data_IF_341619171824
#
_entry.id   IF_341619171824
#
_cell.length_a   1.000
_cell.length_b   1.000
_cell.length_c   1.000
_cell.angle_alpha   90.00
_cell.angle_beta   90.00
_cell.angle_gamma   90.00
#
_symmetry.space_group_name_H-M   'P 1'
#
loop_
_entity.id
_entity.type
_entity.pdbx_description
1 polymer ?
#
# COMPACT_ATOMS: atom_id res chain seq x y z
N UNK A 1 -7.57 -25.99 -16.95
CA UNK A 1 -6.10 -25.24 -16.88
C UNK A 1 -6.28 -23.74 -16.39
N UNK A 2 -6.29 -23.19 -15.11
CA UNK A 2 -6.25 -21.56 -14.79
C UNK A 2 -5.57 -20.66 -14.51
N UNK A 3 -4.55 -20.91 -15.29
CA UNK A 3 -3.31 -19.73 -15.07
C UNK A 3 -3.77 -18.35 -16.28
N UNK A 4 -4.76 -17.66 -16.41
CA UNK A 4 -4.91 -16.70 -17.09
C UNK A 4 -3.32 -16.30 -17.12
N UNK A 5 -2.38 -16.34 -18.52
CA UNK A 5 -1.11 -16.00 -18.32
C UNK A 5 -1.04 -14.37 -18.38
N UNK A 6 -0.62 -14.22 -17.01
CA UNK A 6 -0.46 -12.76 -16.79
C UNK A 6 0.91 -12.28 -17.82
N UNK A 7 0.85 -11.71 -18.94
CA UNK A 7 1.03 -11.61 -20.19
C UNK A 7 2.32 -9.95 -19.65
N UNK A 8 3.22 -10.11 -20.06
CA UNK A 8 4.47 -9.04 -19.98
C UNK A 8 3.55 -7.58 -20.57
N UNK A 9 3.73 -6.54 -20.13
CA UNK A 9 3.13 -5.50 -20.15
C UNK A 9 3.71 -4.16 -20.27
N UNK A 10 4.35 -3.44 -21.37
CA UNK A 10 4.90 -1.99 -21.56
C UNK A 10 4.03 -1.29 -20.45
N UNK A 11 5.29 -0.56 -19.85
CA UNK A 11 4.50 0.20 -18.32
C UNK A 11 5.41 1.58 -18.83
N UNK A 12 5.40 2.01 -19.84
CA UNK A 12 6.24 3.61 -20.30
C UNK A 12 7.34 3.66 -20.69
N UNK A 13 7.50 5.38 -20.89
CA UNK A 13 9.26 5.84 -21.10
C UNK A 13 9.76 6.46 -19.57
N UNK A 14 10.89 6.31 -19.50
CA UNK A 14 11.57 7.49 -18.37
C UNK A 14 11.16 8.44 -18.09
N UNK A 15 10.91 9.46 -16.80
CA UNK A 15 10.61 10.27 -16.60
C UNK A 15 11.72 10.84 -16.37
N UNK A 16 12.41 12.31 -16.70
CA UNK A 16 13.01 13.27 -15.70
C UNK A 16 12.21 13.82 -14.59
N UNK A 17 12.91 13.75 -13.20
CA UNK A 17 12.57 13.84 -12.39
C UNK A 17 13.28 14.79 -11.74
N UNK A 18 14.68 14.36 -11.99
CA UNK A 18 15.98 15.67 -11.62
C UNK A 18 16.77 16.10 -12.60
N UNK A 19 17.08 17.32 -12.40
CA UNK A 19 18.23 17.59 -13.02
C UNK A 19 18.54 19.12 -12.82
N UNK A 20 20.14 19.16 -12.68
CA UNK A 20 21.21 19.52 -12.34
C UNK A 20 22.34 20.18 -13.42
N UNK A 21 23.16 21.06 -12.80
CA UNK A 21 24.45 20.92 -13.25
C UNK A 21 25.11 19.17 -12.93
N UNK A 22 25.27 19.31 -11.78
CA UNK A 22 26.32 17.78 -11.14
C UNK A 22 25.32 16.88 -11.57
N UNK A 23 24.62 16.40 -11.54
CA UNK A 23 23.58 15.07 -11.63
C UNK A 23 22.23 15.08 -12.19
N UNK A 24 21.47 14.35 -12.59
CA UNK A 24 20.17 13.76 -13.36
C UNK A 24 19.70 12.51 -12.62
N UNK A 25 18.22 12.31 -12.89
CA UNK A 25 17.50 11.35 -12.49
C UNK A 25 16.20 11.44 -13.04
N UNK A 26 16.48 10.05 -13.95
CA UNK A 26 15.25 9.43 -14.12
C UNK A 26 14.62 8.47 -14.08
N UNK A 27 13.25 8.68 -13.51
CA UNK A 27 12.24 7.77 -12.81
C UNK A 27 11.82 6.66 -13.91
N UNK A 28 12.63 5.40 -14.12
CA UNK A 28 12.19 4.18 -14.95
C UNK A 28 10.43 3.67 -14.77
N UNK A 29 9.97 3.25 -13.38
CA UNK A 29 9.30 2.86 -12.91
C UNK A 29 8.83 3.45 -11.40
N UNK A 30 7.58 3.75 -10.85
CA UNK A 30 7.24 5.03 -9.69
C UNK A 30 6.02 5.47 -9.44
N UNK A 31 5.96 6.48 -9.02
CA UNK A 31 4.96 7.34 -8.28
C UNK A 31 4.98 8.45 -10.10
N UNK A 32 6.41 8.90 -10.06
CA UNK A 32 5.72 10.04 -11.37
C UNK A 32 5.60 9.52 -12.54
N UNK A 33 6.44 8.32 -13.05
CA UNK A 33 6.65 8.10 -14.39
C UNK A 33 5.28 6.35 -14.63
N UNK A 34 4.92 5.85 -13.46
CA UNK A 34 4.26 4.88 -14.23
C UNK A 34 2.58 4.75 -12.98
N UNK A 35 2.74 6.12 -11.89
CA UNK A 35 1.91 6.03 -11.09
C UNK A 35 1.96 4.99 -10.10
N UNK A 36 2.52 4.38 -9.78
CA UNK A 36 2.51 2.72 -8.85
C UNK A 36 3.86 3.28 -8.02
N UNK A 37 2.86 3.15 -6.72
CA UNK A 37 3.49 3.47 -5.01
C UNK A 37 3.88 2.56 -4.26
N UNK A 38 3.92 1.28 -5.57
CA UNK A 38 4.47 -0.56 -5.44
C UNK A 38 5.86 -0.29 -4.64
N UNK A 39 6.86 0.03 -5.74
CA UNK A 39 8.47 -0.03 -5.91
C UNK A 39 8.74 0.99 -6.77
N UNK A 40 9.81 1.75 -6.59
CA UNK A 40 10.45 3.04 -7.87
C UNK A 40 11.78 2.22 -8.37
N UNK A 41 12.09 2.89 -9.09
CA UNK A 41 13.65 1.97 -10.03
C UNK A 41 13.76 3.66 -10.82
N UNK A 42 14.86 4.19 -10.60
CA UNK A 42 15.44 5.60 -11.37
C UNK A 42 16.53 4.72 -12.07
N UNK A 43 17.28 5.70 -13.09
CA UNK A 43 18.57 5.49 -13.28
C UNK A 43 19.00 7.62 -13.28
N UNK A 44 20.15 7.39 -11.72
CA UNK A 44 21.03 7.71 -11.76
C UNK A 44 22.51 8.33 -12.49
N UNK A 45 22.31 9.60 -12.58
CA UNK A 45 23.75 9.60 -13.62
C UNK A 45 24.12 10.86 -12.96
N UNK A 46 25.99 10.92 -12.62
CA UNK A 46 26.69 11.99 -11.96
C UNK A 46 27.51 12.43 -13.00
N UNK A 47 26.89 13.92 -12.84
CA UNK A 47 27.85 14.62 -14.21
C UNK A 47 29.64 15.15 -13.72
N UNK A 48 29.12 16.11 -12.58
CA UNK A 48 30.32 16.07 -11.39
C UNK A 48 30.11 15.92 -10.23
N UNK A 49 31.22 15.67 -9.36
CA UNK A 49 31.63 15.31 -7.61
C UNK A 49 30.55 16.22 -6.88
N UNK A 50 29.89 15.42 -6.53
CA UNK A 50 28.59 16.29 -5.70
C UNK A 50 28.62 14.69 -4.70
N UNK A 51 27.62 15.37 -3.13
CA UNK A 51 26.86 14.50 -2.65
C UNK A 51 25.44 14.70 -2.33
N UNK A 52 24.57 13.96 -1.35
CA UNK A 52 23.60 14.54 -0.58
C UNK A 52 24.23 14.54 0.76
N UNK A 53 22.94 15.62 1.37
CA UNK A 53 23.14 15.15 2.76
C UNK A 53 22.87 14.24 3.40
N UNK A 54 22.55 13.95 5.07
CA UNK A 54 22.35 13.05 6.08
C UNK A 54 20.85 12.32 5.47
N UNK A 55 20.77 11.25 4.77
CA UNK A 55 19.30 10.77 4.27
C UNK A 55 19.11 9.67 5.65
N UNK A 56 17.56 9.63 5.92
CA UNK A 56 16.83 8.69 6.88
C UNK A 56 15.86 8.00 5.64
N UNK A 57 15.70 6.60 5.64
CA UNK A 57 14.70 6.53 4.85
C UNK A 57 12.99 5.50 5.25
N UNK A 58 12.25 6.00 5.23
CA UNK A 58 10.82 5.03 5.64
C UNK A 58 11.07 3.62 4.71
N UNK A 59 11.50 3.79 3.87
CA UNK A 59 11.34 2.58 2.84
C UNK A 59 13.20 1.47 2.50
N UNK A 60 13.00 0.47 2.36
CA UNK A 60 14.39 -0.01 2.12
C UNK A 60 14.96 0.63 0.67
N UNK A 61 15.86 0.58 0.20
CA UNK A 61 16.78 0.80 -0.93
C UNK A 61 18.08 0.29 -0.95
N UNK A 62 18.03 -0.53 -2.78
CA UNK A 62 19.26 -0.95 -3.33
C UNK A 62 19.71 0.13 -4.32
N UNK A 63 21.08 0.54 -3.95
CA UNK A 63 21.92 1.27 -5.11
C UNK A 63 22.97 0.29 -5.73
N UNK A 64 22.10 0.12 -7.23
CA UNK A 64 22.90 -0.34 -8.00
C UNK A 64 23.79 0.07 -8.72
N UNK A 65 25.16 -0.09 -8.95
CA UNK A 65 26.24 0.47 -9.26
C UNK A 65 26.55 0.08 -10.63
N UNK A 66 26.21 0.89 -11.70
CA UNK A 66 26.52 0.62 -13.05
C UNK A 66 27.68 1.49 -13.56
N UNK A 67 28.50 2.61 -12.90
CA UNK A 67 29.52 2.61 -13.03
C UNK A 67 30.37 3.45 -12.21
N UNK A 68 31.33 4.04 -12.02
CA UNK A 68 32.16 4.84 -11.50
C UNK A 68 32.36 4.21 -10.10
N UNK A 69 32.19 5.14 -9.17
CA UNK A 69 32.26 4.80 -7.06
C UNK A 69 31.42 5.75 -6.61
N UNK A 70 30.69 5.33 -5.67
CA UNK A 70 29.56 5.35 -4.42
C UNK A 70 30.54 5.64 -3.32
N UNK A 71 30.61 6.47 -2.37
CA UNK A 71 30.62 6.30 -1.30
C UNK A 71 29.58 6.46 -0.04
N UNK A 72 29.23 6.00 0.18
CA UNK A 72 28.45 5.74 1.58
C UNK A 72 29.15 5.96 3.06
N UNK A 73 28.72 7.39 3.57
CA UNK A 73 28.92 7.51 5.18
C UNK A 73 27.86 7.13 5.76
N UNK A 74 28.58 6.16 7.29
CA UNK A 74 27.27 5.55 7.79
C UNK A 74 27.98 5.67 9.14
N UNK A 75 27.11 5.26 10.39
CA UNK A 75 27.41 5.83 11.94
C UNK A 75 28.95 4.74 12.21
N UNK A 76 29.10 3.65 11.42
CA UNK A 76 30.12 2.73 11.43
C UNK A 76 31.63 2.99 10.52
N UNK A 77 31.51 3.95 9.86
CA UNK A 77 32.21 4.28 8.61
C UNK A 77 32.14 5.00 7.35
N UNK A 78 32.75 4.60 6.27
CA UNK A 78 32.29 5.07 4.84
C UNK A 78 32.66 3.55 4.06
N UNK A 79 31.62 3.07 3.12
CA UNK A 79 31.70 1.65 2.67
C UNK A 79 31.83 2.03 1.15
N UNK A 80 32.81 1.83 0.23
CA UNK A 80 33.06 2.39 -0.82
C UNK A 80 32.39 1.22 -1.97
N UNK A 81 31.55 2.04 -2.26
CA UNK A 81 30.67 0.34 -3.94
C UNK A 81 31.06 1.24 -4.95
N UNK A 82 31.45 0.06 -5.66
CA UNK A 82 32.05 0.44 -7.31
C UNK A 82 30.83 -0.63 -8.36
N UNK A 83 31.39 -0.26 -9.88
CA UNK A 83 30.67 -0.84 -10.42
C UNK A 83 30.32 -2.37 -10.76
N UNK A 84 29.17 -2.72 -10.80
CA UNK A 84 28.85 -4.27 -10.27
C UNK A 84 28.37 -4.26 -8.77
N UNK A 85 28.79 -3.51 -8.06
CA UNK A 85 28.32 -4.20 -6.73
C UNK A 85 26.74 -3.79 -6.39
N UNK A 86 26.25 -3.73 -5.61
CA UNK A 86 24.71 -3.37 -5.14
C UNK A 86 25.29 -3.29 -3.31
N UNK A 87 24.41 -1.93 -2.77
CA UNK A 87 24.56 -1.88 -1.43
C UNK A 87 23.06 -1.53 -1.22
N UNK A 88 22.67 -2.38 -0.37
CA UNK A 88 21.39 -2.61 0.37
C UNK A 88 21.56 -1.35 1.69
N UNK A 89 20.51 -0.23 1.34
CA UNK A 89 20.04 0.33 2.95
C UNK A 89 18.63 -0.48 3.35
N UNK A 90 18.57 -0.05 4.84
CA UNK A 90 17.80 -0.87 5.58
C UNK A 90 16.65 0.13 5.93
N UNK A 91 15.58 0.51 5.93
CA UNK A 91 14.68 1.17 6.25
C UNK A 91 14.81 1.40 7.86
N UNK A 92 14.94 3.11 7.72
CA UNK A 92 16.01 3.79 9.02
C UNK A 92 16.79 3.78 9.61
N UNK A 93 17.95 3.22 8.41
CA UNK A 93 19.64 3.51 8.36
C UNK A 93 19.50 4.97 8.15
N UNK A 94 20.96 5.58 8.89
CA UNK A 94 21.03 7.05 8.52
C UNK A 94 22.39 6.98 7.38
N UNK A 95 22.62 7.14 6.36
CA UNK A 95 23.48 7.21 5.44
C UNK A 95 23.53 8.68 4.98
N UNK A 96 24.61 8.61 3.98
CA UNK A 96 25.23 10.24 3.19
C UNK A 96 26.23 9.51 2.21
N UNK A 97 25.29 9.16 0.86
CA UNK A 97 25.73 9.33 -0.39
C UNK A 97 26.79 10.55 -0.98
N UNK A 98 28.34 9.97 -1.39
CA UNK A 98 29.27 10.77 -2.28
C UNK A 98 29.47 10.00 -3.28
N UNK A 99 29.46 11.47 -4.34
CA UNK A 99 30.23 10.79 -5.64
C UNK A 99 31.91 11.63 -5.77
N UNK A 100 32.86 10.61 -5.78
CA UNK A 100 33.79 12.04 -5.67
C UNK A 100 34.19 12.19 -6.92
N UNK A 101 33.47 11.73 -8.18
CA UNK A 101 34.04 11.71 -9.42
C UNK A 101 32.47 11.80 -10.24
N UNK A 102 32.92 12.19 -11.54
CA UNK A 102 32.12 12.46 -12.81
C UNK A 102 32.01 10.82 -13.04
N UNK A 103 30.81 11.04 -14.25
CA UNK A 103 30.80 9.74 -14.63
C UNK A 103 30.22 8.52 -13.94
N UNK A 104 29.86 8.50 -12.74
CA UNK A 104 29.21 7.22 -11.69
C UNK A 104 27.57 7.27 -12.68
N UNK A 105 27.15 6.18 -12.29
CA UNK A 105 25.68 5.80 -13.08
C UNK A 105 25.47 5.04 -11.69
N UNK A 106 24.62 4.92 -11.44
CA UNK A 106 23.90 3.89 -11.09
C UNK A 106 22.18 4.13 -10.63
N UNK A 107 21.27 2.67 -10.42
CA UNK A 107 20.60 2.66 -9.92
C UNK A 107 19.62 2.50 -9.02
N UNK A 108 18.95 2.98 -8.24
CA UNK A 108 18.62 3.23 -7.00
C UNK A 108 16.68 2.17 -7.28
N UNK A 109 16.77 1.14 -6.56
CA UNK A 109 15.34 0.53 -5.98
C UNK A 109 14.90 0.81 -5.01
N UNK A 110 13.55 1.14 -4.84
CA UNK A 110 13.32 1.32 -3.59
C UNK A 110 11.35 0.46 -3.03
N UNK A 111 11.39 0.01 -2.05
CA UNK A 111 10.26 -0.63 -1.93
C UNK A 111 10.12 -0.09 0.02
N UNK A 112 8.36 0.73 -0.26
CA UNK A 112 7.69 0.85 -1.04
C UNK A 112 8.26 2.16 -2.11
N UNK A 113 7.47 2.39 -2.79
CA UNK A 113 8.01 3.62 -3.96
C UNK A 113 8.59 4.83 -3.07
N UNK A 114 10.21 5.39 -3.91
CA UNK A 114 10.21 6.95 -3.55
C UNK A 114 9.23 8.11 -3.41
N UNK A 115 9.12 8.43 -2.30
CA UNK A 115 8.29 9.93 -2.25
C UNK A 115 9.20 10.61 -1.55
N UNK A 116 9.00 12.21 -1.83
CA UNK A 116 10.04 12.96 -0.58
C UNK A 116 9.79 12.70 1.00
N UNK A 117 8.31 12.61 1.03
CA UNK A 117 7.63 12.73 2.56
C UNK A 117 7.99 11.39 2.74
N UNK A 118 8.97 10.23 2.18
CA UNK A 118 9.66 8.98 2.66
C UNK A 118 11.41 9.22 2.85
N UNK A 119 11.80 10.29 2.47
CA UNK A 119 13.19 10.63 2.40
C UNK A 119 13.73 11.81 3.43
N UNK A 120 13.73 11.61 4.40
CA UNK A 120 14.33 12.55 5.81
C UNK A 120 15.73 13.04 5.25
N UNK A 121 15.64 14.63 4.86
CA UNK A 121 17.21 15.12 4.12
C UNK A 121 17.60 16.52 5.52
N UNK A 122 18.45 15.71 5.88
CA UNK A 122 19.10 16.66 7.29
C UNK A 122 20.39 17.90 6.62
N UNK A 123 19.98 19.40 7.01
CA UNK A 123 20.33 20.73 6.30
C UNK A 123 20.48 20.79 5.09
N UNK A 124 19.25 19.82 4.52
CA UNK A 124 18.93 20.77 3.23
C UNK A 124 16.98 20.16 3.00
N UNK A 125 15.87 20.69 3.71
CA UNK A 125 14.78 20.58 3.53
C UNK A 125 14.46 21.08 2.76
N UNK A 126 14.81 22.38 2.03
CA UNK A 126 13.85 23.31 1.34
C UNK A 126 14.80 23.78 -0.31
N UNK A 127 15.73 22.63 -0.28
CA UNK A 127 16.82 23.20 -1.19
C UNK A 127 15.71 23.26 -2.85
N UNK A 128 16.31 23.36 -3.47
CA UNK A 128 16.01 22.98 -5.45
C UNK A 128 15.12 21.67 -5.38
N UNK A 129 16.30 20.59 -5.27
CA UNK A 129 15.63 19.37 -5.63
C UNK A 129 14.35 18.73 -4.49
N UNK A 130 14.50 18.99 -3.49
CA UNK A 130 13.35 18.67 -2.48
C UNK A 130 12.00 19.57 -2.79
N UNK A 131 11.98 20.72 -3.41
CA UNK A 131 10.55 21.59 -3.83
C UNK A 131 10.57 20.68 -5.35
N UNK A 132 11.47 20.57 -6.18
CA UNK A 132 10.66 20.10 -7.48
C UNK A 132 10.37 18.65 -7.24
N UNK A 133 10.57 18.02 -6.29
CA UNK A 133 10.43 16.63 -6.60
C UNK A 133 8.93 17.03 -5.82
N UNK A 134 8.94 17.61 -4.61
CA UNK A 134 7.53 18.19 -3.75
C UNK A 134 6.31 18.22 -5.07
N UNK A 135 6.45 18.82 -6.04
CA UNK A 135 5.65 19.51 -7.11
C UNK A 135 5.55 18.13 -7.58
N UNK A 136 6.40 17.93 -8.23
CA UNK A 136 6.21 16.60 -9.60
C UNK A 136 4.97 15.56 -8.65
N UNK A 137 5.47 15.56 -7.74
CA UNK A 137 5.18 14.34 -6.57
C UNK A 137 3.46 14.82 -6.49
N UNK A 138 3.02 15.51 -6.81
CA UNK A 138 1.70 17.01 -6.36
C UNK A 138 1.72 17.73 -4.72
N UNK A 139 1.29 18.40 -4.96
CA UNK A 139 1.13 18.70 -3.33
C UNK A 139 0.86 17.93 -2.45
N UNK A 140 1.28 16.90 -1.68
CA UNK A 140 1.44 16.24 -0.87
C UNK A 140 0.46 17.80 0.22
N UNK A 141 -0.17 17.91 0.52
CA UNK A 141 -0.50 18.52 1.56
C UNK A 141 0.74 18.54 2.67
N UNK A 142 1.07 19.17 2.98
CA UNK A 142 1.51 19.05 4.81
C UNK A 142 0.16 19.00 4.76
N UNK A 143 -0.42 17.65 5.36
CA UNK A 143 -0.84 17.01 6.88
C UNK A 143 0.69 17.68 7.06
N UNK A 144 0.73 18.08 8.60
CA UNK A 144 1.50 18.40 9.29
C UNK A 144 2.25 16.98 9.56
N UNK A 145 2.81 16.55 11.11
CA UNK A 145 2.41 15.29 12.13
C UNK A 145 0.79 15.86 12.31
N UNK A 146 0.32 16.29 11.61
CA UNK A 146 -1.48 15.83 12.03
C UNK A 146 -0.96 13.80 12.42
N UNK A 147 -1.55 13.80 13.26
CA UNK A 147 -1.68 12.07 13.46
C UNK A 147 -2.33 12.09 12.21
N UNK A 148 -1.50 10.85 11.52
CA UNK A 148 -2.21 9.88 10.18
C UNK A 148 -3.83 9.59 10.87
N UNK A 149 -4.92 10.29 10.04
CA UNK A 149 -5.83 10.08 10.82
C UNK A 149 -6.36 8.41 10.89
N UNK A 150 -5.49 8.05 12.22
CA UNK A 150 -5.51 6.59 12.27
C UNK A 150 -6.60 5.35 11.96
N UNK A 151 -6.09 5.34 11.14
CA UNK A 151 -7.15 4.68 10.17
C UNK A 151 -8.08 3.68 11.57
N UNK A 152 -9.08 3.26 11.16
CA UNK A 152 -9.84 2.66 12.31
C UNK A 152 -9.55 1.22 12.19
N UNK A 153 -9.10 1.29 13.53
CA UNK A 153 -8.39 -0.45 14.19
C UNK A 153 -9.61 -1.55 13.80
N UNK A 154 -11.00 -1.37 14.24
CA UNK A 154 -12.14 -2.34 14.22
C UNK A 154 -12.75 -2.22 12.73
N UNK A 155 -12.65 -3.40 12.54
CA UNK A 155 -13.07 -3.58 10.74
C UNK A 155 -14.83 -4.53 11.30
N UNK A 156 -15.20 -4.65 10.23
CA UNK A 156 -16.50 -5.48 10.00
C UNK A 156 -16.60 -5.94 8.45
N UNK A 157 -17.00 -7.13 8.79
CA UNK A 157 -17.33 -8.31 7.30
C UNK A 157 -18.69 -8.77 7.52
N UNK A 158 -19.61 -9.28 6.58
CA UNK A 158 -20.92 -9.62 6.68
C UNK A 158 -20.82 -10.80 5.58
N UNK A 159 -21.46 -12.18 5.98
CA UNK A 159 -21.78 -13.10 5.40
C UNK A 159 -22.82 -13.90 5.65
N UNK A 160 -23.07 -15.22 5.24
CA UNK A 160 -23.93 -15.87 5.57
C UNK A 160 -23.32 -16.93 6.80
N UNK A 161 -23.99 -16.96 7.60
CA UNK A 161 -24.10 -17.80 8.78
C UNK A 161 -23.44 -19.06 8.80
N UNK A 162 -24.45 -19.97 7.38
CA UNK A 162 -23.56 -21.19 7.34
C UNK A 162 -22.47 -21.42 6.55
N UNK A 163 -21.42 -20.26 6.38
CA UNK A 163 -20.55 -20.32 5.61
C UNK A 163 -19.69 -20.24 6.75
N UNK A 164 -19.52 -19.26 7.67
CA UNK A 164 -19.11 -19.27 8.74
C UNK A 164 -18.43 -20.02 9.46
N UNK A 165 -20.04 -20.63 9.97
CA UNK A 165 -19.91 -21.97 10.29
C UNK A 165 -19.37 -23.19 10.30
N UNK A 166 -19.34 -23.69 8.67
CA UNK A 166 -18.49 -24.20 8.10
C UNK A 166 -16.86 -24.14 7.98
N UNK A 167 -16.27 -23.05 7.78
CA UNK A 167 -15.29 -22.55 8.40
C UNK A 167 -14.87 -22.23 9.52
N UNK A 168 -15.10 -22.05 10.38
CA UNK A 168 -15.11 -22.28 11.87
C UNK A 168 -15.27 -23.92 12.13
N UNK A 169 -15.93 -24.83 11.26
CA UNK A 169 -15.93 -26.55 11.58
C UNK A 169 -14.59 -27.17 11.39
N UNK A 170 -14.22 -26.94 10.38
CA UNK A 170 -13.30 -27.09 9.13
C UNK A 170 -11.87 -26.62 10.13
N UNK A 171 -11.53 -25.38 10.72
CA UNK A 171 -10.53 -24.95 11.27
C UNK A 171 -9.82 -23.98 9.69
N UNK A 172 -10.44 -24.05 8.88
CA UNK A 172 -10.00 -23.07 7.65
C UNK A 172 -10.12 -21.73 7.80
N UNK A 173 -9.38 -20.85 6.95
CA UNK A 173 -10.16 -19.65 6.91
C UNK A 173 -11.32 -18.87 6.26
N UNK A 174 -12.25 -18.58 6.27
CA UNK A 174 -13.49 -17.95 5.50
C UNK A 174 -13.12 -17.19 4.30
N UNK A 175 -13.45 -17.88 3.17
CA UNK A 175 -13.40 -16.95 1.85
C UNK A 175 -14.91 -16.16 1.42
N UNK A 176 -15.22 -15.22 0.78
CA UNK A 176 -16.72 -14.64 0.83
C UNK A 176 -16.97 -15.77 -0.85
N UNK A 177 -17.92 -16.28 -1.11
CA UNK A 177 -18.64 -16.58 -1.92
C UNK A 177 -17.99 -16.27 -3.79
N UNK A 178 -17.67 -14.65 -3.44
CA UNK A 178 -17.16 -14.03 -4.68
C UNK A 178 -15.37 -13.87 -4.65
N UNK A 179 -14.97 -14.43 -3.53
CA UNK A 179 -13.44 -14.10 -3.63
C UNK A 179 -12.62 -14.33 -4.72
N UNK A 180 -12.67 -15.30 -5.61
CA UNK A 180 -11.87 -15.37 -6.47
C UNK A 180 -12.50 -14.43 -7.77
N UNK A 181 -13.45 -13.90 -7.83
CA UNK A 181 -14.07 -13.28 -8.77
C UNK A 181 -13.72 -11.67 -8.56
N UNK A 182 -13.76 -11.27 -7.01
CA UNK A 182 -13.36 -10.04 -6.72
C UNK A 182 -11.55 -9.55 -6.82
N UNK A 183 -11.10 -10.81 -7.05
CA UNK A 183 -9.59 -10.95 -7.55
C UNK A 183 -8.87 -10.86 -6.08
N UNK A 184 -9.13 -11.66 -5.51
CA UNK A 184 -8.51 -12.36 -4.17
C UNK A 184 -8.71 -11.91 -3.14
N UNK A 185 -10.04 -10.85 -2.60
CA UNK A 185 -10.19 -9.56 -1.65
C UNK A 185 -11.25 -10.18 -0.66
N UNK A 186 -11.10 -9.86 0.53
CA UNK A 186 -12.64 -9.86 1.17
C UNK A 186 -13.37 -8.45 1.65
N UNK A 187 -14.39 -7.89 1.03
CA UNK A 187 -14.44 -6.46 1.47
C UNK A 187 -15.19 -6.91 2.91
N UNK A 188 -14.57 -5.72 3.52
CA UNK A 188 -14.68 -4.85 4.95
C UNK A 188 -15.07 -3.60 5.09
N UNK A 189 -15.68 -2.97 6.06
CA UNK A 189 -15.67 -1.58 6.44
C UNK A 189 -15.59 -1.52 7.45
N UNK A 190 -15.36 0.12 8.16
CA UNK A 190 -14.81 0.50 9.28
C UNK A 190 -16.00 1.55 9.78
N UNK A 191 -17.01 1.31 8.97
CA UNK A 191 -18.04 2.06 9.14
C UNK A 191 -19.24 0.94 9.15
N UNK A 192 -19.83 0.12 10.69
CA UNK A 192 -20.70 -0.99 10.66
C UNK A 192 -22.15 -0.52 9.66
N UNK A 193 -22.51 0.87 9.69
CA UNK A 193 -24.06 1.01 9.39
C UNK A 193 -23.87 0.84 7.79
N UNK A 194 -22.74 1.23 7.07
CA UNK A 194 -22.29 0.66 6.06
C UNK A 194 -22.72 -0.47 5.42
N UNK A 195 -23.20 -1.44 5.66
CA UNK A 195 -23.29 -3.17 5.77
C UNK A 195 -24.96 -3.22 5.63
N UNK A 196 -25.53 -2.81 6.17
CA UNK A 196 -27.39 -2.49 6.24
C UNK A 196 -26.89 -2.50 4.43
N UNK A 197 -26.92 -0.92 4.24
CA UNK A 197 -26.87 -0.29 3.21
C UNK A 197 -26.22 -1.36 1.77
N UNK A 198 -25.47 -2.12 2.52
CA UNK A 198 -24.58 -2.56 1.25
C UNK A 198 -25.56 -4.10 1.16
N UNK A 199 -25.85 -4.57 2.11
CA UNK A 199 -26.96 -5.61 2.40
C UNK A 199 -28.02 -5.41 1.18
N UNK A 200 -28.93 -4.27 1.55
CA UNK A 200 -29.99 -4.14 0.77
C UNK A 200 -29.32 -3.67 -0.68
N UNK A 201 -28.35 -3.62 -0.91
CA UNK A 201 -28.11 -3.31 -2.27
C UNK A 201 -28.06 -4.91 -3.63
N UNK A 202 -26.56 -5.72 -2.93
CA UNK A 202 -26.05 -6.77 -3.36
C UNK A 202 -26.96 -8.21 -2.90
N UNK A 203 -27.46 -8.68 -2.00
CA UNK A 203 -28.18 -9.56 -1.52
C UNK A 203 -29.29 -9.95 -0.61
N UNK A 204 -29.94 -8.85 -1.04
CA UNK A 204 -32.11 -8.94 -1.11
C UNK A 204 -31.75 -10.06 -1.43
N UNK A 205 -31.84 -11.41 -2.57
CA UNK A 205 -32.07 -12.40 -2.85
C UNK A 205 -31.28 -13.38 -2.32
N UNK A 206 -30.82 -13.26 -0.98
CA UNK A 206 -30.16 -14.13 -0.20
C UNK A 206 -30.88 -14.66 0.69
N UNK A 207 -30.39 -16.24 0.81
CA UNK A 207 -31.59 -16.95 1.78
C UNK A 207 -30.73 -16.97 3.44
N UNK A 208 -31.42 -17.54 4.27
CA UNK A 208 -30.67 -17.76 5.55
C UNK A 208 -30.14 -16.98 6.40
N UNK A 209 -29.43 -17.26 7.66
CA UNK A 209 -28.90 -16.36 8.65
C UNK A 209 -27.98 -15.74 7.98
N UNK A 210 -27.68 -14.70 8.53
CA UNK A 210 -26.62 -13.07 8.40
C UNK A 210 -26.06 -13.12 9.44
N UNK A 211 -24.47 -13.06 9.59
CA UNK A 211 -23.68 -12.70 10.35
C UNK A 211 -22.67 -11.47 10.09
N UNK A 212 -22.51 -10.53 10.92
CA UNK A 212 -21.78 -9.66 11.19
C UNK A 212 -19.89 -10.18 12.13
N UNK A 213 -18.96 -9.93 11.16
CA UNK A 213 -17.63 -10.49 11.67
C UNK A 213 -17.09 -9.55 12.43
N UNK A 214 -16.56 -8.72 13.47
CA UNK A 214 -15.70 -8.06 13.93
C UNK A 214 -14.44 -8.91 14.41
N UNK A 215 -13.50 -7.77 13.89
CA UNK A 215 -12.01 -8.18 13.69
C UNK A 215 -11.16 -6.62 13.99
N UNK A 216 -9.91 -6.98 13.52
CA UNK A 216 -8.97 -5.48 13.75
C UNK A 216 -7.72 -5.79 12.96
N UNK A 217 -7.56 -4.47 12.05
CA UNK A 217 -6.21 -4.02 11.49
C UNK A 217 -4.86 -5.38 11.90
N UNK A 218 -4.67 -5.03 13.11
CA UNK A 218 -3.67 -5.61 13.80
C UNK A 218 -3.80 -7.36 13.74
N UNK A 219 -5.11 -7.57 14.22
CA UNK A 219 -4.87 -9.44 14.16
C UNK A 219 -4.74 -10.02 12.89
N UNK A 220 -5.10 -9.26 11.79
CA UNK A 220 -4.81 -9.69 10.42
C UNK A 220 -3.28 -9.32 9.85
N UNK A 221 -2.83 -8.73 10.71
CA UNK A 221 -1.44 -8.09 10.27
C UNK A 221 -0.73 -9.24 10.96
N UNK A 222 -0.65 -9.64 12.12
CA UNK A 222 -0.20 -10.68 12.72
C UNK A 222 -0.33 -11.96 11.85
N UNK A 223 -1.41 -12.20 10.83
CA UNK A 223 -1.24 -12.97 10.06
C UNK A 223 -0.59 -13.08 8.86
N UNK A 224 -0.04 -11.88 8.59
CA UNK A 224 0.64 -11.73 7.46
C UNK A 224 -0.75 -11.29 6.30
N UNK A 225 -1.92 -10.76 6.96
CA UNK A 225 -2.70 -10.32 5.70
C UNK A 225 -3.06 -8.92 5.80
N UNK A 226 -2.73 -8.41 4.62
CA UNK A 226 -3.02 -7.16 4.17
C UNK A 226 -3.77 -6.53 4.35
N UNK A 227 -4.38 -5.20 4.95
CA UNK A 227 -5.65 -4.34 4.40
C UNK A 227 -5.16 -2.85 3.82
N UNK A 228 -5.75 -3.45 1.95
CA UNK A 228 -5.85 -1.99 1.62
C UNK A 228 -7.29 -1.04 1.54
N UNK A 229 -6.84 0.56 1.95
CA UNK A 229 -8.06 1.02 1.85
C UNK A 229 -8.36 1.57 0.74
N UNK A 230 -9.12 1.04 -0.36
CA UNK A 230 -9.55 1.84 -1.49
C UNK A 230 -10.96 2.33 -1.59
N UNK A 231 -11.01 2.49 -3.09
CA UNK A 231 -12.93 3.17 -3.86
C UNK A 231 -13.70 1.90 -3.30
N UNK A 232 -14.91 2.14 -3.28
CA UNK A 232 -15.72 0.92 -3.28
C UNK A 232 -15.86 0.40 -4.82
N UNK A 233 -15.42 -1.32 -4.79
CA UNK A 233 -15.47 -2.30 -6.11
C UNK A 233 -16.81 -2.82 -6.00
N UNK A 234 -16.76 -3.54 -6.78
CA UNK A 234 -18.06 -4.54 -7.21
C UNK A 234 -17.69 -5.72 -6.38
N UNK A 235 -18.83 -6.64 -6.16
CA UNK A 235 -18.98 -7.64 -5.75
C UNK A 235 -19.51 -8.82 -6.62
N UNK A 236 -18.76 -9.46 -7.09
CA UNK A 236 -18.90 -10.61 -8.29
C UNK A 236 -19.39 -9.64 -9.44
N UNK A 237 -20.57 -9.93 -9.77
CA UNK A 237 -20.81 -9.38 -11.40
C UNK A 237 -21.73 -7.66 -11.05
N UNK A 238 -22.33 -7.38 -9.80
CA UNK A 238 -23.05 -6.35 -9.25
C UNK A 238 -22.03 -5.27 -9.30
N UNK A 239 -22.37 -4.10 -9.73
CA UNK A 239 -21.63 -2.89 -9.63
C UNK A 239 -22.47 -2.05 -8.68
N UNK A 240 -21.19 -1.54 -8.17
CA UNK A 240 -21.43 -0.20 -7.11
C UNK A 240 -22.21 0.48 -7.46
N UNK A 241 -23.16 1.08 -6.16
CA UNK A 241 -24.38 2.46 -6.39
C UNK A 241 -23.61 3.66 -6.41
N UNK A 242 -24.51 4.29 -7.45
CA UNK A 242 -23.65 5.18 -7.84
C UNK A 242 -23.42 6.92 -6.98
N UNK A 243 -23.76 6.92 -5.13
CA UNK A 243 -23.67 7.52 -4.47
C UNK A 243 -22.79 7.16 -3.90
N UNK A 244 -21.65 5.92 -4.01
CA UNK A 244 -20.27 5.70 -3.08
C UNK A 244 -18.89 5.66 -3.88
N UNK A 245 -18.68 6.92 -4.57
CA UNK A 245 -18.21 7.03 -5.34
C UNK A 245 -16.89 7.22 -4.15
N UNK A 246 -17.24 8.36 -3.28
CA UNK A 246 -16.51 8.44 -1.77
C UNK A 246 -15.97 7.98 -0.83
N UNK A 247 -16.72 6.52 -1.20
CA UNK A 247 -16.97 5.95 0.30
C UNK A 247 -14.93 4.85 0.27
N UNK A 248 -14.05 5.07 1.17
CA UNK A 248 -13.10 4.15 1.50
C UNK A 248 -13.47 2.81 2.16
N UNK A 249 -13.27 1.47 1.51
CA UNK A 249 -13.81 0.68 1.47
C UNK A 249 -12.15 -0.28 1.82
N UNK A 250 -12.57 -0.61 3.26
CA UNK A 250 -11.38 -1.61 3.64
C UNK A 250 -11.22 -2.89 2.67
N UNK A 251 -10.26 -3.67 2.16
CA UNK A 251 -10.62 -4.70 1.08
C UNK A 251 -9.03 -5.55 2.16
N UNK A 252 -9.74 -6.78 2.47
CA UNK A 252 -8.94 -7.40 3.08
C UNK A 252 -8.24 -8.84 2.24
N UNK A 253 -7.02 -8.62 1.50
CA UNK A 253 -5.91 -9.43 0.52
C UNK A 253 -5.83 -10.96 1.14
N UNK A 254 -7.15 -11.59 1.14
CA UNK A 254 -6.81 -12.97 1.59
C UNK A 254 -8.32 -12.97 2.15
N UNK A 255 -8.52 -14.30 3.23
CA UNK A 255 -9.56 -14.70 4.10
C UNK A 255 -9.29 -14.40 5.05
N UNK A 256 -10.86 -14.47 6.26
CA UNK A 256 -10.39 -14.05 7.25
C UNK A 256 -10.50 -15.55 8.30
N UNK A 257 -9.01 -15.76 8.63
CA UNK A 257 -8.65 -16.63 9.52
C UNK A 257 -9.54 -16.32 11.16
N UNK A 258 -10.06 -18.06 11.34
CA UNK A 258 -11.12 -18.03 12.65
C UNK A 258 -10.69 -17.28 13.47
N UNK A 259 -8.96 -17.22 14.09
CA UNK A 259 -8.89 -16.63 15.08
C UNK A 259 -8.84 -15.11 15.21
N UNK A 260 -9.13 -14.41 14.04
CA UNK A 260 -8.75 -13.05 14.27
C UNK A 260 -10.31 -12.27 14.26
N UNK A 261 -11.16 -13.20 14.18
CA UNK A 261 -12.50 -12.66 14.69
C UNK A 261 -13.04 -12.72 16.09
N UNK A 262 -13.59 -11.55 16.90
CA UNK A 262 -12.78 -11.85 18.11
C UNK A 262 -14.93 -11.60 18.34
N UNK A 263 -15.88 -11.17 17.67
CA UNK A 263 -17.22 -10.96 18.26
C UNK A 263 -17.69 -11.60 16.54
N UNK A 264 -19.26 -12.02 17.10
CA UNK A 264 -19.56 -12.53 15.61
C UNK A 264 -21.48 -11.59 16.37
N UNK A 265 -22.04 -10.78 15.89
CA UNK A 265 -22.95 -9.94 15.62
C UNK A 265 -24.46 -10.67 15.11
N UNK A 266 -25.32 -10.57 15.55
CA UNK A 266 -26.35 -11.11 14.46
C UNK A 266 -26.97 -10.53 13.64
N UNK A 267 -27.57 -10.24 12.30
CA UNK A 267 -27.88 -9.59 11.38
C UNK A 267 -29.54 -10.01 11.11
N UNK A 268 -30.76 -8.84 11.77
CA UNK A 268 -31.66 -8.60 11.69
C UNK A 268 -32.16 -8.18 10.07
N UNK A 269 -33.25 -9.79 9.53
CA UNK A 269 -33.74 -8.74 8.48
C UNK A 269 -35.19 -9.63 8.27
N UNK A 270 -35.99 -8.84 7.68
CA UNK A 270 -37.59 -9.28 7.61
C UNK A 270 -37.68 -9.32 5.81
N UNK A 271 -37.61 -10.77 5.21
CA UNK A 271 -37.61 -11.22 3.98
C UNK A 271 -36.68 -10.56 3.56
N UNK A 272 -36.83 -10.03 2.43
CA UNK A 272 -35.41 -9.63 1.96
C UNK A 272 -34.59 -8.41 2.47
N UNK A 273 -35.46 -8.00 2.87
CA UNK A 273 -34.76 -6.33 3.47
C UNK A 273 -33.78 -6.61 4.99
N UNK A 274 -32.88 -6.19 4.92
CA UNK A 274 -31.74 -6.29 6.21
C UNK A 274 -32.31 -4.97 6.77
N UNK A 275 -32.38 -5.11 8.45
CA UNK A 275 -32.90 -4.05 8.97
C UNK A 275 -31.94 -3.47 10.03
N UNK A 276 -30.75 -4.57 10.80
CA UNK A 276 -30.31 -3.88 12.01
C UNK A 276 -29.18 -4.86 12.00
N UNK A 277 -27.92 -4.45 12.42
CA UNK A 277 -26.70 -5.74 13.26
C UNK A 277 -27.11 -5.39 14.67
N UNK A 278 -27.31 -6.61 15.32
CA UNK A 278 -27.59 -6.24 17.11
C UNK A 278 -26.43 -6.04 17.89
N UNK A 279 -26.20 -4.98 18.50
CA UNK A 279 -25.02 -5.10 19.27
C UNK A 279 -24.07 -4.28 19.05
N UNK A 280 -24.15 -3.69 18.12
CA UNK A 280 -23.33 -2.23 17.60
C UNK A 280 -23.66 -1.08 18.45
N UNK A 281 -25.07 -0.84 19.32
CA UNK A 281 -25.77 0.29 19.76
C UNK A 281 -24.73 0.51 20.63
N UNK A 282 -23.99 -0.11 21.46
CA UNK A 282 -22.96 -0.25 22.67
C UNK A 282 -21.61 0.29 22.61
N UNK A 283 -20.95 0.67 21.81
CA UNK A 283 -20.11 1.44 22.07
C UNK A 283 -19.93 2.66 22.39
#
# INVERSE_FOLDING_TARGET
GKYKRAMPRLLGEATRVVQTDEFSIDELAGNVATGADTLSIAHCKISAPTGEPWLTLDYDEWLCILKGVMLLHHAGGTLEARAGQTVFVGRGERFRPEFPEAGTEYVPVCIPAFRPDRCKREDDPEGEVPRKLAKLHGKATATSLGTAEAKPEELYHMCQRVLWDEAKASGAAYFPPTFDEDGGFTHATAVPSRLIETANHFYQGSEGEWVCLRFTRSSLRRCGIIVKDEGALPVGAQAVGEAWNEWVCPHVYGGLPIQVVYAELPIVRDGPIFKSINGLDKA
#
